data_IF_618660626933
#
_entry.id   IF_618660626933
#
_cell.length_a   1.000
_cell.length_b   1.000
_cell.length_c   1.000
_cell.angle_alpha   90.00
_cell.angle_beta   90.00
_cell.angle_gamma   90.00
#
_symmetry.space_group_name_H-M   'P 1'
#
loop_
_entity.id
_entity.type
_entity.pdbx_description
1 polymer ?
#
# COMPACT_ATOMS: atom_id res chain seq x y z
N UNK A 1 7.32 37.81 -4.83
CA UNK A 1 6.88 36.63 -5.25
C UNK A 1 7.49 35.06 -4.69
N UNK A 2 6.87 34.68 -4.08
CA UNK A 2 7.44 32.73 -3.59
C UNK A 2 7.27 32.25 -4.91
N UNK A 3 8.28 31.16 -5.02
CA UNK A 3 7.82 30.12 -6.14
C UNK A 3 6.98 29.12 -5.65
N UNK A 4 5.41 29.87 -5.85
CA UNK A 4 4.71 28.19 -5.24
C UNK A 4 5.33 27.12 -5.95
N UNK A 5 6.20 26.52 -5.27
CA UNK A 5 6.12 24.92 -5.64
C UNK A 5 4.95 24.40 -4.74
N UNK A 6 4.50 23.48 -5.45
CA UNK A 6 3.75 22.24 -5.43
C UNK A 6 3.45 21.94 -4.06
N UNK A 7 2.89 21.08 -3.33
CA UNK A 7 3.18 20.72 -2.11
C UNK A 7 3.56 19.44 -2.44
N UNK A 8 4.33 18.63 -2.03
CA UNK A 8 4.83 17.56 -1.94
C UNK A 8 3.98 16.28 -1.89
N UNK A 9 4.14 15.02 -2.67
CA UNK A 9 3.02 14.34 -2.85
C UNK A 9 3.74 13.49 -1.43
N UNK A 10 2.48 12.80 -0.58
CA UNK A 10 2.63 11.92 0.64
C UNK A 10 2.27 10.59 0.10
N UNK A 11 3.17 9.74 0.52
CA UNK A 11 3.47 8.51 -0.34
C UNK A 11 3.91 7.66 0.68
N UNK A 12 2.87 6.50 1.48
CA UNK A 12 2.82 5.73 2.57
C UNK A 12 2.74 4.47 1.93
N UNK A 13 3.73 3.83 2.73
CA UNK A 13 3.61 2.02 2.56
C UNK A 13 2.53 1.16 3.73
N UNK A 14 1.20 0.75 3.31
CA UNK A 14 0.17 0.45 4.59
C UNK A 14 0.90 -1.05 3.98
N UNK A 15 0.08 -1.67 5.64
CA UNK A 15 0.59 -3.18 5.44
C UNK A 15 -0.89 -3.76 5.14
N UNK A 16 -0.75 -4.47 3.97
CA UNK A 16 -1.44 -4.83 3.01
C UNK A 16 -2.53 -6.02 3.33
N UNK A 17 -1.97 -7.18 4.21
CA UNK A 17 -2.77 -7.90 4.65
C UNK A 17 -3.47 -6.86 6.13
N UNK A 18 -3.61 -6.27 6.75
CA UNK A 18 -3.51 -5.83 8.01
C UNK A 18 -3.83 -4.23 7.57
N UNK A 19 -4.63 -4.04 6.81
CA UNK A 19 -5.32 -2.33 6.18
C UNK A 19 -6.45 -2.72 6.99
N UNK A 20 -6.95 -3.58 7.64
CA UNK A 20 -7.97 -3.42 8.72
C UNK A 20 -7.95 -3.13 10.33
N UNK A 21 -6.62 -3.64 10.43
CA UNK A 21 -6.08 -2.97 11.77
C UNK A 21 -5.16 -1.89 11.95
N UNK A 22 -5.79 -0.95 12.89
CA UNK A 22 -5.35 0.32 12.95
C UNK A 22 -4.42 0.45 13.79
N UNK A 23 -3.81 -0.57 14.83
CA UNK A 23 -2.81 -0.60 15.46
C UNK A 23 -1.40 -0.76 14.24
N UNK A 24 -1.62 -2.15 13.27
CA UNK A 24 -0.40 -2.12 12.45
C UNK A 24 -0.19 -1.04 11.67
N UNK A 25 -1.47 -0.71 11.13
CA UNK A 25 -1.17 0.93 10.47
C UNK A 25 -0.38 1.86 10.82
N UNK A 26 -0.95 2.29 12.63
CA UNK A 26 -0.13 3.51 12.90
C UNK A 26 1.17 2.59 12.97
N UNK A 27 1.73 1.53 13.73
CA UNK A 27 3.15 1.05 13.69
C UNK A 27 4.05 1.37 12.39
N UNK A 28 3.44 0.63 11.51
CA UNK A 28 4.19 0.82 10.30
C UNK A 28 4.01 2.24 9.91
N UNK A 29 3.27 3.05 9.77
CA UNK A 29 3.41 4.58 9.79
C UNK A 29 5.05 5.16 11.00
N UNK A 30 4.53 5.01 11.87
CA UNK A 30 5.75 5.43 12.89
C UNK A 30 6.89 4.77 12.20
N UNK A 31 6.77 3.55 11.89
CA UNK A 31 8.32 3.50 11.23
C UNK A 31 8.86 3.39 10.18
N UNK A 32 7.79 3.62 9.24
CA UNK A 32 8.63 4.29 8.00
C UNK A 32 8.80 6.02 8.05
N UNK A 33 8.48 7.07 9.18
CA UNK A 33 8.73 7.58 9.22
C UNK A 33 9.97 8.02 10.21
N UNK A 34 10.76 7.11 10.89
CA UNK A 34 11.47 7.33 11.90
C UNK A 34 11.13 7.81 13.37
N UNK A 35 10.15 8.26 13.69
CA UNK A 35 9.60 8.19 14.68
C UNK A 35 9.31 7.84 16.27
N UNK A 36 9.51 8.02 17.20
CA UNK A 36 9.02 6.84 18.19
C UNK A 36 7.58 7.37 18.65
N UNK A 37 6.99 8.10 18.22
CA UNK A 37 5.34 8.33 18.24
C UNK A 37 4.93 9.65 16.92
N UNK A 38 3.45 9.15 16.47
CA UNK A 38 3.04 10.52 15.69
C UNK A 38 2.49 11.14 16.56
N UNK A 39 3.38 12.64 16.20
CA UNK A 39 2.59 13.70 16.47
C UNK A 39 0.92 14.03 16.35
N UNK A 40 0.21 15.33 16.42
CA UNK A 40 -1.13 15.42 15.75
C UNK A 40 -0.98 15.54 14.09
N UNK A 41 0.10 15.87 13.71
CA UNK A 41 0.22 16.24 12.18
C UNK A 41 0.54 15.04 11.55
N UNK A 42 1.16 14.24 11.46
CA UNK A 42 1.63 12.85 11.64
C UNK A 42 -0.05 11.80 10.99
N UNK A 43 -0.46 12.28 12.75
CA UNK A 43 -2.29 11.58 12.42
C UNK A 43 -2.89 12.03 11.80
N UNK A 44 -2.84 13.49 11.56
CA UNK A 44 -3.89 14.03 10.31
C UNK A 44 -3.53 13.46 8.74
N UNK A 45 -2.11 13.58 8.81
CA UNK A 45 -1.87 12.71 7.09
C UNK A 45 -2.50 11.49 7.12
N UNK A 46 -2.66 10.67 7.99
CA UNK A 46 -3.69 9.47 7.94
C UNK A 46 -5.02 10.01 7.43
N UNK A 47 -5.49 10.98 7.88
CA UNK A 47 -6.57 11.55 7.47
C UNK A 47 -6.83 11.42 5.98
N UNK A 48 -5.89 12.24 5.35
CA UNK A 48 -6.05 12.35 3.84
C UNK A 48 -5.96 10.90 3.16
N UNK A 49 -4.98 10.10 4.05
CA UNK A 49 -5.12 8.92 2.77
C UNK A 49 -6.47 7.78 3.26
N UNK A 50 -7.25 7.85 4.43
CA UNK A 50 -8.35 6.77 4.50
C UNK A 50 -9.71 7.64 4.09
N UNK A 51 -9.78 8.60 4.27
CA UNK A 51 -10.67 9.77 4.22
C UNK A 51 -11.42 10.39 2.88
N UNK A 52 -10.28 10.67 1.45
CA UNK A 52 -10.10 11.48 0.78
C UNK A 52 -9.80 10.64 -0.61
N UNK A 53 -10.11 10.68 -1.70
CA UNK A 53 -9.67 10.03 -3.17
C UNK A 53 -8.09 9.96 -2.85
N UNK A 54 -7.61 8.63 -2.93
CA UNK A 54 -5.93 8.34 -3.47
C UNK A 54 -5.93 7.83 -4.08
N UNK A 55 -4.19 7.14 -5.27
CA UNK A 55 -4.28 6.78 -5.91
C UNK A 55 -3.14 5.85 -5.14
N UNK A 56 -3.10 4.69 -5.40
CA UNK A 56 -2.35 3.39 -5.28
C UNK A 56 -1.90 2.13 -6.04
N UNK A 57 -0.80 1.84 -5.16
CA UNK A 57 0.04 1.09 -6.09
C UNK A 57 0.10 -0.43 -5.16
N UNK A 58 -0.22 -1.29 -5.80
CA UNK A 58 0.13 -3.01 -5.25
C UNK A 58 1.03 -3.40 -6.29
N UNK A 59 1.96 -3.83 -5.51
CA UNK A 59 3.45 -4.20 -6.33
C UNK A 59 3.94 -6.09 -5.81
N UNK A 60 3.88 -6.69 -6.91
CA UNK A 60 4.69 -7.75 -5.93
C UNK A 60 5.98 -8.13 -6.81
N UNK A 61 6.90 -8.56 -6.31
CA UNK A 61 8.51 -8.79 -6.85
C UNK A 61 8.57 -10.48 -6.52
N UNK A 62 9.21 -11.05 -7.52
CA UNK A 62 9.37 -12.14 -7.95
C UNK A 62 11.09 -12.51 -8.44
N UNK A 63 11.97 -13.04 -8.04
CA UNK A 63 13.29 -13.65 -8.69
C UNK A 63 13.09 -14.23 -9.75
N UNK A 64 13.16 -13.94 -11.00
CA UNK A 64 13.26 -14.87 -12.05
C UNK A 64 14.31 -15.97 -12.11
N UNK A 65 13.66 -17.08 -11.97
CA UNK A 65 14.83 -17.96 -12.14
C UNK A 65 16.08 -18.25 -13.59
N UNK A 66 15.92 -18.01 -14.57
CA UNK A 66 16.26 -17.87 -16.16
C UNK A 66 16.95 -16.44 -16.07
N UNK A 67 16.68 -15.35 -15.39
CA UNK A 67 17.79 -14.12 -15.99
C UNK A 67 18.46 -13.77 -14.31
N UNK A 68 17.88 -14.54 -13.56
CA UNK A 68 18.45 -13.64 -12.35
C UNK A 68 18.23 -12.73 -11.46
N UNK A 69 16.71 -11.99 -12.48
CA UNK A 69 17.08 -10.47 -12.30
C UNK A 69 15.49 -10.24 -11.81
N UNK A 70 15.46 -9.37 -10.62
CA UNK A 70 13.99 -9.08 -10.12
C UNK A 70 12.74 -9.05 -11.34
N UNK A 71 11.82 -9.91 -11.01
CA UNK A 71 10.67 -9.35 -12.05
C UNK A 71 9.58 -8.52 -11.14
N UNK A 72 8.64 -7.63 -11.78
CA UNK A 72 7.66 -6.90 -10.81
C UNK A 72 6.26 -6.68 -11.45
N UNK A 73 5.15 -7.76 -10.53
CA UNK A 73 4.20 -7.53 -11.20
C UNK A 73 3.46 -6.17 -10.43
N UNK A 74 2.66 -4.94 -11.70
CA UNK A 74 2.52 -3.88 -10.69
C UNK A 74 1.09 -3.34 -11.53
N UNK A 75 0.25 -3.48 -9.93
CA UNK A 75 -0.79 -2.60 -10.48
C UNK A 75 -1.43 -0.83 -9.81
N UNK A 76 -1.98 -0.45 -10.44
CA UNK A 76 -2.00 1.18 -10.29
C UNK A 76 -3.33 1.10 -9.81
N UNK A 77 -4.45 1.94 -8.75
CA UNK A 77 -5.79 2.25 -9.27
C UNK A 77 -5.96 3.34 -8.26
N UNK A 78 -7.00 3.57 -8.68
CA UNK A 78 -7.89 5.31 -7.56
C UNK A 78 -8.65 4.52 -6.62
N UNK A 79 -8.76 5.15 -5.61
CA UNK A 79 -9.83 4.89 -4.81
C UNK A 79 -10.63 5.60 -3.62
N UNK A 80 -11.78 6.01 -3.42
CA UNK A 80 -12.01 6.91 -2.37
C UNK A 80 -11.76 6.11 -0.89
N UNK A 81 -11.96 5.24 -1.07
CA UNK A 81 -11.62 4.40 0.24
C UNK A 81 -10.44 3.10 -0.03
N UNK A 82 -9.52 3.45 0.55
CA UNK A 82 -8.44 2.60 0.21
C UNK A 82 -8.81 1.09 0.88
N UNK A 83 -9.29 1.40 1.93
CA UNK A 83 -9.43 0.37 3.12
C UNK A 83 -10.22 -1.06 2.25
N UNK A 84 -11.52 0.06 2.26
CA UNK A 84 -12.72 -0.98 1.37
C UNK A 84 -12.23 -1.61 0.07
N UNK A 85 -10.88 -0.99 -0.44
CA UNK A 85 -10.59 -0.93 -1.96
C UNK A 85 -9.51 -2.52 -1.67
N UNK A 86 -8.60 -2.14 -0.77
CA UNK A 86 -7.94 -3.65 -0.60
C UNK A 86 -8.03 -4.55 0.21
N UNK A 87 -9.93 -4.64 0.87
CA UNK A 87 -10.39 -5.95 1.29
C UNK A 87 -10.77 -6.30 0.26
N UNK A 88 -11.30 -5.55 -0.91
CA UNK A 88 -11.63 -6.39 -2.24
C UNK A 88 -10.81 -7.30 -3.23
N UNK A 89 -9.48 -6.37 -3.40
CA UNK A 89 -8.40 -7.11 -3.72
C UNK A 89 -7.93 -8.14 -3.16
N UNK A 90 -7.33 -7.99 -1.76
CA UNK A 90 -7.40 -9.26 -0.93
C UNK A 90 -8.15 -10.70 -1.05
N UNK A 91 -9.76 -10.54 -0.95
CA UNK A 91 -10.67 -11.28 -0.76
C UNK A 91 -11.48 -11.62 -1.93
N UNK A 92 -12.11 -10.81 -3.04
CA UNK A 92 -13.03 -11.16 -4.00
C UNK A 92 -12.25 -10.95 -5.24
N UNK A 93 -11.96 -10.04 -5.30
CA UNK A 93 -10.60 -9.85 -7.49
C UNK A 93 -9.79 -11.32 -7.24
N UNK A 94 -9.17 -11.86 -6.39
CA UNK A 94 -8.66 -13.27 -6.60
C UNK A 94 -9.42 -14.38 -6.93
N UNK A 95 -10.64 -14.59 -6.68
CA UNK A 95 -11.52 -15.55 -7.37
C UNK A 95 -12.15 -15.59 -9.03
N UNK A 96 -11.89 -14.70 -9.33
CA UNK A 96 -12.78 -14.08 -10.50
C UNK A 96 -11.48 -13.67 -11.78
N UNK A 97 -10.42 -13.26 -11.12
CA UNK A 97 -9.20 -12.41 -11.67
C UNK A 97 -7.68 -12.99 -11.65
N UNK A 98 -6.91 -13.40 -12.78
CA UNK A 98 -5.73 -14.09 -12.57
C UNK A 98 -4.67 -13.48 -11.55
N UNK A 99 -4.78 -11.84 -12.16
CA UNK A 99 -3.27 -11.69 -11.74
C UNK A 99 -3.51 -11.08 -10.23
N UNK A 100 -4.87 -11.10 -9.88
CA UNK A 100 -5.37 -11.13 -8.37
C UNK A 100 -4.54 -12.38 -7.53
N UNK A 101 -5.02 -13.04 -8.38
CA UNK A 101 -4.56 -14.84 -7.24
C UNK A 101 -3.22 -14.47 -7.30
N UNK A 102 -2.26 -14.27 -8.40
CA UNK A 102 -0.66 -14.16 -8.20
C UNK A 102 -0.42 -13.22 -7.43
N UNK A 103 -1.18 -11.90 -7.00
CA UNK A 103 -0.80 -11.47 -5.86
C UNK A 103 -1.44 -12.02 -4.51
N UNK A 104 -2.67 -12.82 -4.39
CA UNK A 104 -2.59 -13.87 -3.15
C UNK A 104 -1.96 -14.45 -3.04
N UNK A 105 -1.49 -15.33 -4.10
CA UNK A 105 -0.18 -16.46 -3.98
C UNK A 105 1.02 -15.92 -3.44
N UNK A 106 1.96 -15.24 -4.13
CA UNK A 106 2.74 -14.35 -3.40
C UNK A 106 2.71 -13.74 -2.14
N UNK A 107 1.54 -13.32 -1.55
CA UNK A 107 1.65 -13.23 -0.23
C UNK A 107 1.13 -14.34 1.00
N UNK A 108 0.41 -15.05 0.53
CA UNK A 108 1.11 -16.71 1.37
C UNK A 108 2.27 -17.27 1.51
N UNK A 109 3.00 -16.89 0.42
CA UNK A 109 4.53 -17.09 0.39
C UNK A 109 5.52 -16.11 1.61
N UNK A 110 5.31 -15.17 0.99
CA UNK A 110 5.90 -14.10 2.28
C UNK A 110 5.11 -13.00 2.09
N UNK A 111 4.89 -12.39 3.31
CA UNK A 111 4.06 -11.33 3.90
C UNK A 111 4.17 -9.80 2.88
N UNK A 112 6.03 -9.91 2.69
CA UNK A 112 6.91 -9.13 2.51
C UNK A 112 6.72 -8.44 0.92
N UNK A 113 6.11 -10.06 0.35
CA UNK A 113 6.02 -9.78 -1.37
C UNK A 113 5.13 -9.04 -2.57
N UNK A 114 4.24 -8.76 -1.22
CA UNK A 114 3.33 -7.73 -2.08
C UNK A 114 3.31 -6.75 -0.90
#
# INVERSE_FOLDING_TARGET
>A
MTKSALPKSIIIDLPYQSIDDKAEIEKAFVEQLGYETLSAVERETLHYIFDYPTVYVVHSKKRNQHTLRPEYTVYVGETNNIRSRTMHHLREDPKTRVDWKEFQENLQSDARSV
#
